data_IF_094066437754
#
_entry.id   IF_094066437754
#
_cell.length_a   1.000
_cell.length_b   1.000
_cell.length_c   1.000
_cell.angle_alpha   90.00
_cell.angle_beta   90.00
_cell.angle_gamma   90.00
#
_symmetry.space_group_name_H-M   'P 1'
#
loop_
_entity.id
_entity.type
_entity.pdbx_description
1 polymer ?
#
# COMPACT_ATOMS: atom_id res chain seq x y z
N UNK A 1 25.83 12.25 -13.45
CA UNK A 1 25.72 11.45 -12.15
C UNK A 1 25.85 10.23 -12.34
N UNK A 2 26.87 9.16 -11.65
CA UNK A 2 26.73 7.77 -12.04
C UNK A 2 25.42 7.14 -11.51
N UNK A 3 25.40 6.19 -12.16
CA UNK A 3 24.30 5.37 -11.06
C UNK A 3 25.15 4.14 -10.46
N UNK A 4 26.15 3.70 -10.88
CA UNK A 4 26.84 2.66 -10.48
C UNK A 4 28.08 3.11 -9.17
N UNK A 5 28.58 4.49 -9.66
CA UNK A 5 29.33 4.75 -8.37
C UNK A 5 29.11 4.69 -7.00
N UNK A 6 30.20 3.73 -6.56
CA UNK A 6 30.10 3.09 -5.60
C UNK A 6 30.63 4.84 -4.17
N UNK A 7 29.76 5.12 -3.25
CA UNK A 7 30.36 6.05 -2.25
C UNK A 7 31.22 5.38 -1.35
N UNK A 8 31.68 6.09 -0.06
CA UNK A 8 32.95 5.76 0.68
C UNK A 8 32.41 4.54 1.83
N UNK A 9 31.00 4.87 1.86
CA UNK A 9 30.05 3.53 2.81
C UNK A 9 29.64 2.35 2.07
N UNK A 10 30.53 2.52 0.44
CA UNK A 10 29.71 1.08 -0.38
C UNK A 10 28.29 1.11 -0.84
N UNK A 11 27.50 2.19 -1.05
CA UNK A 11 26.91 2.79 -1.38
C UNK A 11 26.10 3.10 -2.58
N UNK A 12 25.24 2.07 -3.52
CA UNK A 12 25.37 3.24 -5.00
C UNK A 12 23.82 3.34 -5.47
N UNK A 13 23.35 3.96 -6.08
CA UNK A 13 21.94 4.13 -6.51
C UNK A 13 21.29 3.07 -6.93
N UNK A 14 22.12 2.25 -7.94
CA UNK A 14 21.27 1.49 -8.85
C UNK A 14 21.24 0.25 -7.72
N UNK A 15 22.31 -0.30 -7.07
CA UNK A 15 21.37 -1.54 -6.09
C UNK A 15 20.84 -1.17 -5.33
N UNK A 16 20.93 0.43 -5.19
CA UNK A 16 19.71 1.20 -3.51
C UNK A 16 18.57 1.01 -4.44
N UNK A 17 18.08 1.28 -5.55
CA UNK A 17 17.27 1.90 -6.24
C UNK A 17 16.55 -0.23 -6.83
N UNK A 18 17.44 -0.58 -7.37
CA UNK A 18 17.09 -2.32 -7.41
C UNK A 18 16.47 -2.72 -6.45
N UNK A 19 16.96 -3.11 -5.32
CA UNK A 19 16.53 -3.42 -3.98
C UNK A 19 15.34 -3.14 -3.62
N UNK A 20 14.91 -1.66 -3.42
CA UNK A 20 14.13 -1.30 -3.37
C UNK A 20 12.72 -1.43 -4.05
N UNK A 21 12.93 -1.51 -5.13
CA UNK A 21 12.12 -1.71 -5.70
C UNK A 21 11.83 -3.15 -6.26
N UNK A 22 12.20 -3.98 -5.87
CA UNK A 22 12.05 -5.60 -5.53
C UNK A 22 11.43 -6.12 -4.47
N UNK A 23 11.17 -5.19 -2.83
CA UNK A 23 10.86 -4.85 -1.97
C UNK A 23 9.19 -4.81 -1.76
N UNK A 24 9.19 -3.34 -3.22
CA UNK A 24 8.30 -2.43 -3.42
C UNK A 24 7.26 -3.61 -3.70
N UNK A 25 7.40 -4.42 -5.15
CA UNK A 25 6.92 -5.45 -6.14
C UNK A 25 6.53 -6.59 -5.38
N UNK A 26 7.33 -7.10 -4.46
CA UNK A 26 7.17 -8.00 -3.45
C UNK A 26 5.40 -8.09 -2.12
N UNK A 27 6.18 -6.49 -1.66
CA UNK A 27 4.55 -6.35 -0.97
C UNK A 27 3.57 -6.06 -1.80
N UNK A 28 2.87 -5.54 -2.85
CA UNK A 28 2.16 -5.58 -4.05
C UNK A 28 1.75 -6.75 -4.41
N UNK A 29 2.69 -7.46 -4.64
CA UNK A 29 2.25 -9.15 -5.16
C UNK A 29 1.51 -9.67 -4.04
N UNK A 30 1.70 -9.48 -2.86
CA UNK A 30 1.62 -10.30 -1.52
C UNK A 30 0.33 -9.86 -1.33
N UNK A 31 -0.21 -8.50 -2.11
CA UNK A 31 -1.83 -7.95 -1.63
C UNK A 31 -2.49 -8.42 -2.64
N UNK A 32 -1.85 -9.33 -3.79
CA UNK A 32 -2.90 -9.35 -4.72
C UNK A 32 -2.71 -7.95 -5.93
N UNK A 33 -2.25 -7.42 -5.96
CA UNK A 33 -2.10 -6.13 -6.52
C UNK A 33 -1.10 -6.39 -7.57
N UNK A 34 -1.17 -5.92 -8.81
CA UNK A 34 -0.55 -5.70 -9.85
C UNK A 34 0.44 -3.75 -9.79
N UNK A 35 1.56 -4.16 -10.25
CA UNK A 35 2.28 -2.78 -10.24
C UNK A 35 2.92 -2.22 -11.85
N UNK A 36 2.48 -1.38 -12.00
CA UNK A 36 2.47 -0.69 -13.20
C UNK A 36 4.16 -0.66 -14.30
N UNK A 37 4.12 -1.65 -14.70
CA UNK A 37 5.96 -1.88 -15.27
C UNK A 37 6.50 -0.01 -15.67
N UNK A 38 5.95 0.52 -16.45
CA UNK A 38 6.34 2.37 -16.68
C UNK A 38 5.93 2.98 -15.78
N UNK A 39 5.62 2.54 -14.89
CA UNK A 39 5.29 3.42 -13.53
C UNK A 39 6.54 2.68 -12.32
N UNK A 40 6.93 1.57 -12.58
CA UNK A 40 8.00 1.01 -12.16
C UNK A 40 9.22 1.73 -12.62
N UNK A 41 9.44 1.88 -13.51
CA UNK A 41 10.35 2.80 -14.39
C UNK A 41 10.63 4.25 -13.61
N UNK A 42 9.21 4.88 -13.41
CA UNK A 42 9.58 5.99 -12.50
C UNK A 42 9.79 6.60 -10.90
N UNK A 43 9.15 4.91 -10.52
CA UNK A 43 9.91 4.98 -8.99
C UNK A 43 11.38 4.75 -9.21
N UNK A 44 11.82 4.36 -10.02
CA UNK A 44 13.74 3.89 -10.04
C UNK A 44 14.31 5.17 -10.21
N UNK A 45 13.57 6.22 -11.43
CA UNK A 45 13.69 7.48 -11.92
C UNK A 45 13.61 8.01 -10.45
N UNK A 46 12.67 7.86 -9.72
CA UNK A 46 12.49 8.97 -8.69
C UNK A 46 13.61 8.85 -7.59
N UNK A 47 14.07 7.62 -7.25
CA UNK A 47 14.68 7.34 -6.62
C UNK A 47 16.46 7.92 -7.03
N UNK A 48 16.64 7.84 -8.22
CA UNK A 48 17.78 8.27 -8.78
C UNK A 48 17.75 9.73 -8.73
N UNK A 49 16.88 10.35 -8.44
CA UNK A 49 16.47 11.80 -8.50
C UNK A 49 17.23 12.25 -7.12
N UNK A 50 16.49 11.71 -6.23
CA UNK A 50 16.83 12.09 -4.52
C UNK A 50 18.61 11.79 -4.26
N UNK A 51 19.22 11.17 -5.11
CA UNK A 51 20.65 10.84 -4.90
C UNK A 51 21.68 12.48 -5.47
N UNK A 52 21.13 13.03 -6.15
CA UNK A 52 21.49 14.48 -7.24
C UNK A 52 20.57 15.39 -7.07
N UNK A 53 19.40 15.73 -6.51
CA UNK A 53 18.49 16.69 -6.95
C UNK A 53 17.88 17.30 -5.91
N UNK A 54 17.48 18.31 -5.18
CA UNK A 54 17.34 19.27 -3.88
C UNK A 54 15.87 18.75 -3.92
N UNK A 55 15.19 18.17 -2.75
CA UNK A 55 13.70 18.14 -2.38
C UNK A 55 12.98 19.22 -3.34
N UNK A 56 12.88 20.23 -3.58
CA UNK A 56 12.34 21.44 -4.37
C UNK A 56 12.38 21.30 -5.35
N UNK A 57 12.89 20.70 -5.90
CA UNK A 57 13.34 20.12 -8.05
C UNK A 57 12.86 19.12 -7.94
N UNK A 58 12.81 18.23 -7.29
CA UNK A 58 11.95 17.04 -7.17
C UNK A 58 10.68 16.98 -7.56
N UNK A 59 10.05 16.34 -8.91
CA UNK A 59 8.68 16.64 -9.25
C UNK A 59 7.85 15.71 -8.89
N UNK A 60 6.43 15.01 -8.79
CA UNK A 60 6.15 14.15 -8.76
C UNK A 60 6.26 13.17 -10.22
N UNK A 61 6.13 11.82 -9.71
CA UNK A 61 5.74 11.03 -11.04
C UNK A 61 4.79 11.93 -11.95
N UNK A 62 5.29 11.30 -13.10
CA UNK A 62 4.58 12.03 -14.48
C UNK A 62 3.45 10.87 -14.62
N UNK A 63 1.94 11.59 -14.68
CA UNK A 63 0.88 10.29 -15.02
C UNK A 63 0.86 9.71 -16.19
N UNK A 64 1.38 8.86 -16.16
CA UNK A 64 0.83 8.47 -17.66
C UNK A 64 -0.07 6.89 -17.45
N UNK A 65 -1.25 7.07 -16.58
CA UNK A 65 -2.51 6.23 -16.46
C UNK A 65 -3.83 6.38 -17.38
N UNK A 66 -4.39 5.86 -17.97
CA UNK A 66 -5.90 6.00 -17.96
C UNK A 66 -6.64 5.64 -17.42
N UNK A 67 -7.72 6.21 -16.59
CA UNK A 67 -8.67 5.42 -15.75
C UNK A 67 -9.31 4.79 -16.95
N UNK A 68 -9.27 3.45 -15.91
CA UNK A 68 -10.30 2.14 -16.97
C UNK A 68 -11.91 2.59 -17.32
N UNK A 69 -11.88 1.97 -18.69
CA UNK A 69 -13.35 2.23 -19.23
C UNK A 69 -14.63 1.50 -18.28
N UNK A 70 -15.35 2.76 -17.96
CA UNK A 70 -16.13 2.67 -16.93
C UNK A 70 -15.93 3.13 -15.89
N UNK A 71 -14.70 3.52 -15.41
CA UNK A 71 -14.00 3.87 -14.19
C UNK A 71 -15.34 5.05 -13.31
N UNK A 72 -15.82 5.10 -12.13
CA UNK A 72 -16.54 6.47 -11.61
C UNK A 72 -15.85 6.66 -10.30
N UNK A 73 -16.10 8.11 -10.04
CA UNK A 73 -16.03 8.53 -8.86
C UNK A 73 -16.15 7.50 -7.17
N UNK A 74 -16.95 6.67 -7.46
CA UNK A 74 -17.62 5.60 -6.41
C UNK A 74 -16.60 4.60 -6.64
N UNK A 75 -15.58 4.22 -7.90
CA UNK A 75 -14.87 3.34 -8.19
C UNK A 75 -13.21 3.62 -7.16
N UNK A 76 -13.12 4.81 -7.98
CA UNK A 76 -12.09 5.79 -6.93
C UNK A 76 -11.58 5.75 -5.26
N UNK A 77 -12.93 5.64 -4.78
CA UNK A 77 -13.12 6.01 -3.32
C UNK A 77 -12.97 4.37 -2.56
N UNK A 78 -13.89 3.52 -3.72
CA UNK A 78 -13.40 2.04 -3.11
C UNK A 78 -11.78 1.55 -3.50
N UNK A 79 -11.37 2.05 -4.29
CA UNK A 79 -9.82 2.01 -4.41
C UNK A 79 -8.78 2.45 -3.60
N UNK A 80 -9.18 3.58 -2.72
CA UNK A 80 -8.52 4.44 -2.22
C UNK A 80 -8.91 3.26 -0.87
N UNK A 81 -9.86 3.12 -0.55
CA UNK A 81 -9.97 2.01 0.49
C UNK A 81 -9.55 1.24 0.38
N UNK A 82 -9.34 0.32 -0.38
CA UNK A 82 -8.87 -1.22 -0.40
C UNK A 82 -7.05 -0.87 -0.33
N UNK A 83 -7.06 0.39 -1.06
CA UNK A 83 -5.48 0.98 -0.97
C UNK A 83 -4.92 1.16 0.74
N UNK A 84 -5.57 1.57 1.30
CA UNK A 84 -5.53 1.69 3.13
C UNK A 84 -5.58 0.35 3.53
N UNK A 85 -6.26 -0.37 3.58
CA UNK A 85 -6.66 -1.74 4.41
C UNK A 85 -4.88 -2.36 3.50
N UNK A 86 -5.66 -2.40 2.27
CA UNK A 86 -4.02 -3.55 2.17
C UNK A 86 -2.90 -3.27 2.02
N UNK A 87 -2.78 -1.54 1.62
CA UNK A 87 -1.26 -1.39 1.30
C UNK A 87 -1.17 0.20 2.55
N UNK A 88 -1.56 -0.62 3.92
CA UNK A 88 -1.09 0.29 4.70
C UNK A 88 0.10 1.04 5.31
N UNK A 89 0.30 1.94 5.41
CA UNK A 89 1.59 2.67 5.84
C UNK A 89 2.46 1.84 6.76
N UNK A 90 1.62 1.63 7.85
CA UNK A 90 2.51 0.58 9.03
C UNK A 90 3.27 -0.89 8.31
N UNK A 91 2.32 -1.85 7.76
CA UNK A 91 2.52 -3.05 6.56
C UNK A 91 3.64 -2.25 5.90
N UNK A 92 3.48 -1.45 5.18
CA UNK A 92 4.63 -0.36 3.74
C UNK A 92 6.25 -0.60 5.16
N UNK A 93 6.17 0.36 6.33
CA UNK A 93 7.37 0.59 6.83
C UNK A 93 7.67 -0.64 7.46
N UNK A 94 6.94 -1.68 7.88
CA UNK A 94 7.50 -3.36 8.20
C UNK A 94 7.77 -4.46 7.24
N UNK A 95 7.29 -4.03 5.86
CA UNK A 95 7.88 -4.82 4.95
C UNK A 95 8.57 -4.75 3.98
N UNK A 96 8.56 -3.26 3.70
CA UNK A 96 9.64 -2.43 2.49
C UNK A 96 10.79 -1.87 3.13
N UNK A 97 10.31 -0.83 4.18
CA UNK A 97 11.02 0.04 4.55
C UNK A 97 11.86 -0.59 6.10
N UNK A 98 11.39 -1.57 6.85
CA UNK A 98 12.43 -1.93 7.15
C UNK A 98 13.40 -2.89 7.01
N UNK A 99 13.10 -3.58 6.32
CA UNK A 99 14.14 -4.98 5.53
C UNK A 99 15.09 -4.21 4.82
N UNK A 100 15.11 -3.12 4.38
CA UNK A 100 15.99 -2.17 3.46
C UNK A 100 16.76 -1.62 4.41
N UNK A 101 16.25 -0.61 4.93
CA UNK A 101 16.55 0.47 5.71
C UNK A 101 16.49 0.39 7.51
N UNK A 102 16.17 -0.57 7.51
CA UNK A 102 16.07 -1.25 9.13
C UNK A 102 18.02 -1.51 9.37
N UNK A 103 18.29 -0.91 11.15
CA UNK A 103 19.28 -0.99 11.40
C UNK A 103 21.17 -0.43 11.03
N UNK A 104 20.93 1.19 11.07
CA UNK A 104 21.55 1.85 11.12
C UNK A 104 23.10 1.71 10.05
N UNK A 105 23.09 1.40 8.89
CA UNK A 105 23.63 0.77 8.04
C UNK A 105 23.97 1.60 6.82
N UNK A 106 22.81 2.52 6.77
CA UNK A 106 22.84 3.45 5.38
C UNK A 106 22.42 5.12 6.28
N UNK A 107 24.02 5.19 6.12
CA UNK A 107 24.24 6.72 6.37
C UNK A 107 22.97 8.06 5.84
N UNK A 108 22.84 7.69 4.70
CA UNK A 108 22.04 8.57 3.79
C UNK A 108 20.81 8.74 4.14
N UNK A 109 20.58 7.67 5.42
CA UNK A 109 19.40 8.10 5.72
C UNK A 109 18.80 8.89 6.63
N UNK A 110 20.01 9.50 7.81
CA UNK A 110 20.03 10.25 8.73
C UNK A 110 19.61 11.68 8.14
N UNK A 111 19.92 11.66 6.58
CA UNK A 111 20.17 13.11 6.26
C UNK A 111 19.04 13.15 5.37
N UNK A 112 18.47 12.27 5.24
CA UNK A 112 17.10 12.82 4.69
C UNK A 112 15.29 12.02 5.06
N UNK A 113 15.33 12.88 6.32
CA UNK A 113 13.87 12.56 7.08
C UNK A 113 12.97 12.59 5.46
N UNK A 114 11.88 11.87 5.86
CA UNK A 114 10.64 11.90 5.08
C UNK A 114 10.25 11.00 3.65
N UNK A 115 11.76 9.95 3.01
CA UNK A 115 11.37 9.66 2.31
C UNK A 115 10.74 8.29 1.95
N UNK A 116 10.63 7.98 3.03
CA UNK A 116 10.04 6.53 3.57
C UNK A 116 8.69 6.66 3.21
N UNK A 117 7.77 8.11 3.36
CA UNK A 117 6.44 8.44 3.55
C UNK A 117 6.19 9.23 2.19
N UNK A 118 7.27 9.56 1.39
CA UNK A 118 6.84 9.95 0.76
C UNK A 118 6.49 8.98 -0.83
N UNK A 119 7.74 7.94 -0.75
CA UNK A 119 7.64 6.37 -1.57
C UNK A 119 5.75 5.95 -1.45
N UNK A 120 5.59 5.88 -0.02
CA UNK A 120 4.23 5.21 0.32
C UNK A 120 2.81 6.12 -0.24
N UNK A 121 3.12 7.71 -0.41
CA UNK A 121 2.40 8.24 -0.63
C UNK A 121 2.31 8.26 -2.41
N UNK A 122 3.56 7.77 -2.46
CA UNK A 122 2.96 7.40 -4.43
C UNK A 122 2.57 5.82 -5.00
N UNK A 123 2.67 5.27 -3.90
CA UNK A 123 2.09 3.84 -4.19
C UNK A 123 0.41 3.63 -5.15
N UNK A 124 -0.42 4.26 -4.50
CA UNK A 124 -1.62 4.66 -5.40
C UNK A 124 -1.59 4.84 -6.76
N UNK A 125 -0.82 5.53 -7.16
CA UNK A 125 -0.39 5.96 -8.35
C UNK A 125 0.40 5.14 -9.67
N UNK A 126 1.30 3.82 -8.63
CA UNK A 126 2.20 2.86 -9.33
C UNK A 126 0.90 1.60 -9.28
N UNK A 127 0.43 1.29 -8.69
CA UNK A 127 -0.76 0.08 -8.54
C UNK A 127 -1.69 0.49 -9.65
N UNK A 128 -1.37 -0.91 -10.54
CA UNK A 128 -2.65 -0.54 -11.65
C UNK A 128 -4.20 -0.55 -10.80
N UNK A 129 -4.82 0.04 -11.58
CA UNK A 129 -6.79 -0.22 -11.07
C UNK A 129 -7.36 -0.74 -11.96
N UNK A 130 -8.28 -1.81 -10.88
CA UNK A 130 -8.52 -3.10 -12.33
C UNK A 130 -9.92 -3.02 -10.90
N UNK A 131 -10.56 -3.33 -12.12
CA UNK A 131 -12.28 -3.73 -11.45
C UNK A 131 -12.52 -4.45 -10.59
N UNK A 132 -11.74 -5.50 -11.17
CA UNK A 132 -11.21 -7.10 -9.89
C UNK A 132 -10.91 -7.10 -8.62
N UNK A 133 -10.00 -5.83 -8.29
CA UNK A 133 -9.39 -5.73 -7.18
C UNK A 133 -10.38 -5.40 -5.98
N UNK A 134 -11.41 -4.36 -6.70
CA UNK A 134 -12.49 -3.37 -5.87
C UNK A 134 -13.74 -4.69 -5.57
N UNK A 135 -13.92 -5.76 -6.29
CA UNK A 135 -14.99 -6.14 -6.32
C UNK A 135 -14.97 -7.42 -4.75
N UNK A 136 -13.32 -7.47 -4.24
CA UNK A 136 -13.08 -8.22 -3.19
C UNK A 136 -13.98 -7.19 -1.54
N UNK A 137 -14.61 -6.21 -1.73
CA UNK A 137 -15.05 -5.13 -0.61
C UNK A 137 -16.31 -4.93 -0.34
N UNK A 138 -17.15 -5.61 -1.56
CA UNK A 138 -18.78 -6.13 -1.03
C UNK A 138 -18.60 -7.02 0.15
N UNK A 139 -18.60 -6.34 1.54
CA UNK A 139 -18.71 -7.08 2.74
C UNK A 139 -19.91 -7.19 2.65
N UNK A 140 -20.35 -8.68 2.40
CA UNK A 140 -21.81 -9.06 2.91
C UNK A 140 -22.15 -8.77 4.68
N UNK A 141 -22.07 -7.56 4.81
CA UNK A 141 -22.86 -6.75 6.27
C UNK A 141 -24.19 -6.66 6.32
N UNK A 142 -24.80 -8.24 5.91
CA UNK A 142 -26.14 -7.88 6.96
C UNK A 142 -25.40 -9.37 7.67
N UNK A 143 -25.42 -8.74 9.04
CA UNK A 143 -25.30 -9.37 10.01
C UNK A 143 -26.68 -10.22 10.68
N UNK A 144 -27.07 -11.56 9.76
CA UNK A 144 -28.30 -12.00 10.41
C UNK A 144 -27.91 -12.02 12.05
N UNK A 145 -28.44 -11.42 12.61
CA UNK A 145 -28.46 -11.92 14.09
C UNK A 145 -28.97 -13.50 14.41
N UNK A 146 -28.24 -14.25 14.15
CA UNK A 146 -28.40 -15.65 14.96
C UNK A 146 -28.60 -15.74 15.99
N UNK A 147 -29.92 -15.61 16.88
CA UNK A 147 -29.96 -15.83 17.90
C UNK A 147 -30.00 -17.01 18.15
N UNK A 148 -28.61 -17.70 19.45
CA UNK A 148 -28.51 -18.48 19.54
C UNK A 148 -29.28 -19.81 19.55
N UNK A 149 -29.23 -20.70 18.94
CA UNK A 149 -30.11 -21.68 18.83
C UNK A 149 -30.63 -22.76 20.13
N UNK A 150 -30.39 -22.81 20.83
CA UNK A 150 -30.14 -23.14 22.43
C UNK A 150 -31.02 -22.27 23.02
N UNK A 151 -31.03 -21.33 23.04
CA UNK A 151 -31.86 -19.51 23.64
C UNK A 151 -33.38 -19.90 23.14
N UNK A 152 -33.60 -20.24 21.72
CA UNK A 152 -34.81 -20.80 20.95
C UNK A 152 -35.33 -21.75 21.64
N UNK A 153 -34.75 -22.79 21.98
CA UNK A 153 -35.38 -24.21 22.37
C UNK A 153 -35.32 -24.28 23.73
N UNK A 154 -34.60 -24.04 24.43
CA UNK A 154 -34.13 -24.03 25.70
C UNK A 154 -33.99 -22.60 26.81
N UNK A 155 -34.31 -21.78 26.27
CA UNK A 155 -33.88 -20.36 26.60
C UNK A 155 -35.46 -19.84 27.54
N UNK A 156 -34.92 -19.65 29.05
CA UNK A 156 -36.03 -19.14 29.97
C UNK A 156 -36.94 -17.83 29.71
N UNK A 157 -38.04 -17.53 29.58
CA UNK A 157 -38.87 -16.28 29.17
C UNK A 157 -37.54 -15.07 28.92
N UNK A 158 -37.26 -15.00 30.09
CA UNK A 158 -36.29 -13.77 30.26
C UNK A 158 -34.89 -13.44 29.76
N UNK A 159 -34.63 -15.04 28.86
CA UNK A 159 -33.39 -14.80 28.10
C UNK A 159 -33.73 -14.48 26.62
N UNK A 160 -35.11 -15.18 26.34
CA UNK A 160 -36.00 -14.83 25.55
C UNK A 160 -36.44 -13.18 24.62
N UNK A 161 -36.38 -12.53 25.84
CA UNK A 161 -36.79 -11.37 25.80
C UNK A 161 -35.48 -10.42 25.61
N UNK A 162 -34.78 -10.80 26.57
CA UNK A 162 -33.80 -9.85 26.06
C UNK A 162 -32.86 -10.43 24.77
N UNK A 163 -32.90 -11.61 24.05
CA UNK A 163 -33.03 -11.72 22.90
C UNK A 163 -33.81 -10.66 21.78
N UNK A 164 -34.83 -10.36 22.05
CA UNK A 164 -35.71 -9.51 21.23
C UNK A 164 -36.91 -10.60 20.81
N UNK A 165 -36.64 -11.68 21.20
CA UNK A 165 -37.50 -13.03 20.33
C UNK A 165 -39.12 -12.60 20.95
N UNK A 166 -39.61 -11.97 22.03
CA UNK A 166 -40.63 -11.58 23.04
C UNK A 166 -41.13 -9.98 22.85
N UNK A 167 -42.40 -9.65 22.26
CA UNK A 167 -42.79 -8.11 22.36
C UNK A 167 -43.99 -8.25 23.37
#
# INVERSE_FOLDING_TARGET
MNLFYVNEFGECIADDASHLAGLIKSYVERRGAELDVDVGRQILKYIKMRYGVSRNEIGWPTLTVSTPNGWTPDHEDKWHDWLELNCSLDSWMTEVMEPYFGTGCHVWEGMCEGWRWEIHQFLPWWIKRSAELVVVYESDEEEEQTVDAYIMDHGSAKQKRAAGLER
#
